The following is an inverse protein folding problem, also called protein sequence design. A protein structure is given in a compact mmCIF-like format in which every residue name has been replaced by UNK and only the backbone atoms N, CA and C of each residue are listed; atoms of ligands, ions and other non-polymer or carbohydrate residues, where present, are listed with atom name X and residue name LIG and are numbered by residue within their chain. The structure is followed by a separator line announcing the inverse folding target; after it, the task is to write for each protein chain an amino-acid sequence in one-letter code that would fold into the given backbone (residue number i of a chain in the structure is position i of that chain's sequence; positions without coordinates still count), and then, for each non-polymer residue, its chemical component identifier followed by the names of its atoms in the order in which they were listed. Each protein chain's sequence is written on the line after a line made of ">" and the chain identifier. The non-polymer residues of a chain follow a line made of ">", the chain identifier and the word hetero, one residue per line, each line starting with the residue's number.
data_IF_304122940959
#
_entry.id   IF_304122940959
#
_cell.length_a   1.000
_cell.length_b   1.000
_cell.length_c   1.000
_cell.angle_alpha   90.00
_cell.angle_beta   90.00
_cell.angle_gamma   90.00
#
_symmetry.space_group_name_H-M   'P 1'
#
loop_
_entity.id
_entity.type
_entity.pdbx_description
1 polymer ?
#
# COMPACT_ATOMS: atom_id res chain seq x y z
N UNK A 1 -31.54 11.97 80.41
CA UNK A 1 -31.02 11.48 81.47
C UNK A 1 -29.60 11.24 80.70
N UNK A 2 -28.47 12.04 81.54
CA UNK A 2 -26.81 11.54 81.82
C UNK A 2 -26.27 11.46 80.51
N UNK A 3 -25.15 12.14 79.89
CA UNK A 3 -23.39 12.71 80.83
C UNK A 3 -23.06 13.13 79.70
N UNK A 4 -22.78 14.67 79.61
CA UNK A 4 -21.76 15.64 79.33
C UNK A 4 -20.35 14.60 80.47
N UNK A 5 -19.17 14.64 79.74
CA UNK A 5 -17.70 14.72 80.74
C UNK A 5 -16.74 14.94 79.66
N UNK A 6 -15.81 16.19 80.12
CA UNK A 6 -14.54 16.39 79.65
C UNK A 6 -13.32 15.56 79.74
N UNK A 7 -12.27 15.15 79.36
CA UNK A 7 -11.30 15.42 79.67
C UNK A 7 -9.78 15.45 78.60
N UNK A 8 -9.11 15.95 78.87
CA UNK A 8 -7.36 15.79 78.09
C UNK A 8 -6.95 15.51 78.94
N UNK A 9 -5.77 14.52 78.43
CA UNK A 9 -4.43 14.15 79.15
C UNK A 9 -3.57 13.73 77.49
N UNK A 10 -2.69 14.18 77.40
CA UNK A 10 -0.89 14.17 76.92
C UNK A 10 -0.54 12.83 76.49
N UNK A 11 0.02 12.49 75.37
CA UNK A 11 1.47 12.00 75.22
C UNK A 11 2.02 10.68 75.44
N UNK A 12 2.41 9.96 74.23
CA UNK A 12 3.82 9.45 74.21
C UNK A 12 3.93 9.67 73.37
N UNK A 13 5.34 10.51 73.42
CA UNK A 13 6.76 9.74 72.04
C UNK A 13 7.16 8.70 71.44
N UNK A 14 7.25 8.63 70.18
CA UNK A 14 7.79 7.34 69.58
C UNK A 14 8.84 8.14 68.66
N UNK A 15 10.14 8.52 69.12
CA UNK A 15 11.05 8.87 67.48
C UNK A 15 11.15 7.57 67.02
N UNK A 16 11.13 8.18 65.64
CA UNK A 16 12.75 7.45 64.75
C UNK A 16 12.17 7.71 63.25
N UNK A 17 13.18 8.32 62.36
CA UNK A 17 13.86 8.20 61.03
C UNK A 17 13.21 9.13 60.33
N UNK A 18 13.97 10.22 59.82
CA UNK A 18 13.72 11.00 58.85
C UNK A 18 14.33 10.20 57.70
N UNK A 19 14.05 9.51 56.50
CA UNK A 19 14.29 9.37 55.14
C UNK A 19 13.71 10.18 54.02
N UNK A 20 14.61 10.80 53.82
CA UNK A 20 14.26 11.63 52.41
C UNK A 20 15.08 10.59 51.63
N UNK A 21 14.69 10.22 50.16
CA UNK A 21 15.27 10.19 48.61
C UNK A 21 14.56 9.27 48.26
N UNK A 22 13.82 9.64 47.14
CA UNK A 22 14.17 9.35 45.47
C UNK A 22 13.71 7.38 45.69
N UNK A 23 12.67 7.47 44.38
CA UNK A 23 12.39 7.35 43.14
C UNK A 23 11.15 7.19 42.76
N UNK A 24 10.54 8.25 41.98
CA UNK A 24 9.60 8.33 41.06
C UNK A 24 10.02 8.01 40.10
N UNK A 25 9.48 6.45 39.30
CA UNK A 25 10.10 5.98 38.18
C UNK A 25 10.72 6.88 37.20
N UNK A 26 12.83 6.76 36.89
CA UNK A 26 12.68 7.37 35.59
C UNK A 26 12.63 6.51 34.62
N UNK A 27 11.40 6.60 34.03
CA UNK A 27 11.01 5.49 32.38
C UNK A 27 12.02 6.15 32.00
N UNK A 28 13.06 5.77 32.18
CA UNK A 28 14.59 4.84 30.86
C UNK A 28 13.57 5.18 29.45
N UNK A 29 13.89 6.05 28.75
CA UNK A 29 13.34 6.13 27.25
C UNK A 29 14.05 4.74 26.73
N UNK A 30 13.52 3.58 26.86
CA UNK A 30 13.60 2.83 25.97
C UNK A 30 13.84 2.84 24.07
N UNK A 31 15.03 2.22 23.78
CA UNK A 31 15.58 3.02 22.49
C UNK A 31 14.68 2.35 21.64
N UNK A 32 14.07 0.99 21.95
CA UNK A 32 12.89 0.41 21.06
C UNK A 32 11.43 1.02 21.23
N UNK A 33 11.02 1.85 21.97
CA UNK A 33 9.98 2.71 21.83
C UNK A 33 9.22 3.32 20.73
N UNK A 34 8.13 2.35 19.67
CA UNK A 34 7.95 2.42 18.78
C UNK A 34 6.70 3.12 18.64
N UNK A 35 5.61 3.40 19.90
CA UNK A 35 4.54 4.21 20.18
C UNK A 35 4.72 5.28 19.11
N UNK A 36 4.43 5.65 18.26
CA UNK A 36 3.80 7.25 17.35
C UNK A 36 4.51 7.31 16.44
N UNK A 37 5.71 5.80 16.27
CA UNK A 37 6.29 6.81 15.22
C UNK A 37 5.54 6.13 13.68
N UNK A 38 5.48 6.82 12.62
CA UNK A 38 5.03 5.86 11.53
C UNK A 38 6.30 5.80 10.62
N UNK A 39 7.45 6.41 10.43
CA UNK A 39 8.47 6.00 9.87
C UNK A 39 9.49 5.78 10.61
N UNK A 40 10.58 4.71 10.07
CA UNK A 40 11.87 4.34 10.78
C UNK A 40 13.02 4.29 10.04
N UNK A 41 13.97 5.65 9.55
CA UNK A 41 15.06 5.57 8.70
C UNK A 41 16.65 5.90 9.45
N UNK A 42 17.42 4.97 8.56
CA UNK A 42 18.95 4.63 9.25
C UNK A 42 19.41 6.17 8.90
N UNK A 43 19.21 7.00 8.46
CA UNK A 43 19.78 8.20 7.82
C UNK A 43 18.49 9.35 7.76
N UNK A 44 19.01 10.70 6.98
CA UNK A 44 17.86 11.89 7.11
C UNK A 44 17.41 11.33 5.38
N UNK A 45 18.26 11.13 4.38
CA UNK A 45 18.31 10.85 3.49
C UNK A 45 16.93 9.90 2.89
N UNK A 46 17.58 8.65 4.03
CA UNK A 46 15.67 7.65 3.99
C UNK A 46 14.99 7.73 4.28
N UNK A 47 14.54 9.30 4.84
CA UNK A 47 13.19 9.26 5.05
C UNK A 47 12.35 9.87 3.83
N UNK A 48 11.54 8.89 3.32
CA UNK A 48 10.53 9.17 2.56
C UNK A 48 10.42 10.52 2.47
N UNK A 49 9.58 11.24 0.49
CA UNK A 49 9.08 12.41 0.37
C UNK A 49 8.40 12.79 1.88
N UNK A 50 8.73 14.12 2.23
CA UNK A 50 7.53 14.92 3.09
C UNK A 50 6.45 15.48 1.97
N UNK A 51 5.19 15.12 2.12
CA UNK A 51 4.06 15.37 1.13
C UNK A 51 2.62 15.87 1.64
N UNK A 52 1.97 16.33 1.25
CA UNK A 52 0.59 16.64 2.09
C UNK A 52 -0.20 15.18 2.42
N UNK A 53 0.16 14.13 2.02
CA UNK A 53 -0.15 12.67 2.64
C UNK A 53 0.74 11.86 3.78
N UNK A 54 1.67 12.70 3.78
CA UNK A 54 2.50 12.53 5.63
C UNK A 54 2.43 13.94 6.34
N UNK A 55 1.52 14.78 6.36
CA UNK A 55 1.92 15.96 6.92
C UNK A 55 1.33 15.74 8.25
N UNK A 56 2.58 16.20 9.32
CA UNK A 56 2.15 15.44 10.83
C UNK A 56 2.43 14.44 10.91
N UNK A 57 3.20 13.45 9.94
CA UNK A 57 3.43 12.21 10.54
C UNK A 57 5.19 12.29 11.09
N UNK A 58 5.34 11.60 11.79
CA UNK A 58 6.52 11.64 12.61
C UNK A 58 7.56 10.31 12.19
N UNK A 59 8.29 10.55 11.64
CA UNK A 59 10.01 10.14 10.67
C UNK A 59 10.97 9.80 12.37
N UNK A 60 11.29 8.66 12.06
CA UNK A 60 12.44 8.39 13.55
C UNK A 60 13.64 8.13 12.63
N UNK A 61 15.05 9.06 12.77
CA UNK A 61 15.92 8.44 12.10
C UNK A 61 17.02 8.19 13.12
N UNK A 62 17.64 7.13 12.92
CA UNK A 62 18.42 5.84 13.61
C UNK A 62 19.91 6.80 13.90
N UNK A 63 20.39 7.08 13.15
CA UNK A 63 21.97 7.34 12.82
C UNK A 63 21.99 8.74 13.50
N UNK A 64 20.80 10.23 13.97
CA UNK A 64 20.74 11.14 14.50
C UNK A 64 20.46 11.20 15.73
N UNK A 65 19.06 9.59 16.06
CA UNK A 65 18.48 9.51 17.04
C UNK A 65 17.60 11.00 17.50
N UNK A 66 17.00 10.97 16.39
CA UNK A 66 15.94 12.46 16.05
C UNK A 66 14.55 11.79 15.58
N UNK A 67 13.71 12.91 15.77
CA UNK A 67 12.63 12.57 15.25
C UNK A 67 12.37 13.87 14.51
N UNK A 68 11.37 13.94 13.19
CA UNK A 68 11.33 14.58 12.10
C UNK A 68 9.37 14.60 12.41
N UNK A 69 8.92 15.90 12.09
CA UNK A 69 7.40 15.77 11.81
C UNK A 69 7.69 16.69 10.19
N UNK A 70 6.31 15.82 9.46
CA UNK A 70 6.34 16.03 8.16
C UNK A 70 5.35 17.67 8.10
N UNK A 71 5.90 18.59 8.04
CA UNK A 71 4.90 20.10 7.92
C UNK A 71 5.39 20.70 6.70
N UNK A 72 4.24 21.47 5.80
CA UNK A 72 3.78 21.85 4.60
C UNK A 72 5.16 20.79 3.60
N UNK A 73 5.06 19.67 3.44
CA UNK A 73 6.23 19.33 2.45
C UNK A 73 7.84 19.09 2.72
N UNK A 74 7.90 19.35 4.23
CA UNK A 74 9.56 19.43 4.64
C UNK A 74 9.46 18.81 5.85
N UNK A 75 9.99 17.90 6.10
CA UNK A 75 10.44 17.22 7.24
C UNK A 75 11.37 18.21 8.36
N UNK A 76 10.63 18.52 9.58
CA UNK A 76 11.27 19.40 10.55
C UNK A 76 11.29 18.85 11.74
N UNK A 77 12.42 19.37 12.56
CA UNK A 77 12.90 18.48 13.39
C UNK A 77 12.51 19.62 14.32
N UNK A 78 12.56 19.44 16.00
CA UNK A 78 11.51 19.79 16.74
C UNK A 78 11.88 21.94 16.98
N UNK A 79 13.11 21.87 16.80
CA UNK A 79 13.58 23.30 16.76
C UNK A 79 12.99 24.29 15.95
N UNK A 80 12.52 23.50 14.43
CA UNK A 80 12.12 23.86 12.97
C UNK A 80 10.40 24.19 13.22
N UNK A 81 10.23 22.87 13.69
CA UNK A 81 8.14 23.08 13.88
C UNK A 81 8.30 24.04 14.76
N UNK A 82 8.36 24.67 15.81
CA UNK A 82 8.19 25.67 16.92
C UNK A 82 7.97 27.01 16.09
N UNK A 83 8.17 27.01 14.75
CA UNK A 83 8.29 28.42 13.99
C UNK A 83 7.35 28.45 12.95
N UNK A 84 6.70 27.32 12.13
CA UNK A 84 5.56 26.68 11.79
C UNK A 84 4.50 25.91 12.25
N UNK A 85 4.06 26.06 13.46
CA UNK A 85 3.18 25.29 13.79
C UNK A 85 1.29 24.66 13.12
N UNK A 86 1.55 23.65 12.59
CA UNK A 86 0.31 23.15 12.15
C UNK A 86 -0.04 22.36 13.18
N UNK A 87 1.21 20.72 12.97
CA UNK A 87 0.79 19.91 14.58
C UNK A 87 0.91 20.02 15.56
N UNK A 88 -0.09 20.18 16.38
CA UNK A 88 -0.16 20.05 18.09
C UNK A 88 -0.34 18.60 18.29
N UNK A 89 1.08 18.37 19.37
CA UNK A 89 0.85 16.58 19.85
C UNK A 89 -0.31 16.60 20.84
N UNK A 90 -1.04 15.26 20.47
CA UNK A 90 -2.16 14.77 20.98
C UNK A 90 -2.34 15.04 22.80
N UNK A 91 -3.48 15.57 23.30
CA UNK A 91 -3.30 14.89 24.84
C UNK A 91 -3.60 13.73 25.12
N UNK A 92 -2.82 12.89 26.48
CA UNK A 92 -2.83 11.88 26.45
C UNK A 92 -4.42 10.71 26.85
N UNK A 93 -5.62 11.73 26.68
CA UNK A 93 -6.60 10.96 27.29
C UNK A 93 -8.07 11.39 26.54
N UNK A 94 -8.35 10.64 25.87
CA UNK A 94 -9.46 10.88 24.43
C UNK A 94 -9.53 9.85 23.62
N UNK A 95 -10.73 9.06 24.00
CA UNK A 95 -10.91 7.87 23.15
C UNK A 95 -11.77 8.87 22.22
N UNK A 96 -11.83 9.63 21.05
CA UNK A 96 -12.22 9.94 19.51
C UNK A 96 -11.69 9.32 19.20
N UNK A 97 -12.85 7.84 18.07
CA UNK A 97 -12.32 6.84 17.21
C UNK A 97 -11.61 7.79 16.03
N UNK A 98 -10.89 7.94 16.15
CA UNK A 98 -9.57 8.56 14.73
C UNK A 98 -10.11 7.86 13.50
N UNK A 99 -10.97 8.70 13.06
CA UNK A 99 -11.12 8.16 11.09
C UNK A 99 -9.96 7.63 10.78
N UNK A 100 -9.61 6.70 10.26
CA UNK A 100 -8.43 6.50 9.49
C UNK A 100 -8.48 7.17 7.88
N UNK A 101 -7.40 7.92 8.12
CA UNK A 101 -7.81 8.69 6.26
C UNK A 101 -8.18 7.80 5.19
N UNK A 102 -9.11 7.89 4.79
CA UNK A 102 -9.86 6.75 3.94
C UNK A 102 -9.30 7.03 2.61
N UNK A 103 -8.13 6.82 1.93
CA UNK A 103 -7.51 6.95 0.60
C UNK A 103 -8.15 6.54 -0.66
N UNK A 104 -7.92 7.38 -1.37
CA UNK A 104 -8.85 7.34 -2.72
C UNK A 104 -7.93 6.73 -3.91
N UNK A 105 -8.46 6.37 -5.11
CA UNK A 105 -7.31 5.71 -5.65
C UNK A 105 -6.74 6.75 -6.31
N UNK A 106 -7.01 8.15 -6.47
CA UNK A 106 -6.06 9.40 -6.78
C UNK A 106 -5.22 9.65 -5.69
N UNK A 107 -5.37 9.01 -4.39
CA UNK A 107 -4.36 9.15 -3.86
C UNK A 107 -2.88 8.75 -3.85
N UNK A 108 -3.05 7.61 -4.91
CA UNK A 108 -1.71 7.11 -5.28
C UNK A 108 -1.12 7.67 -6.77
N UNK A 109 -1.74 8.36 -7.05
CA UNK A 109 -1.02 9.21 -8.66
C UNK A 109 -0.11 9.98 -8.44
N UNK A 110 0.72 10.19 -8.93
CA UNK A 110 1.99 11.08 -9.16
C UNK A 110 1.48 12.21 -9.86
N UNK A 111 1.66 13.57 -8.50
CA UNK A 111 1.06 14.85 -8.36
C UNK A 111 1.55 15.79 -9.29
N UNK A 112 2.88 15.17 -9.80
CA UNK A 112 3.51 15.80 -10.95
C UNK A 112 3.33 15.50 -12.55
N UNK A 113 2.50 14.40 -12.70
CA UNK A 113 2.19 14.05 -14.01
C UNK A 113 0.71 14.32 -13.99
N UNK A 114 0.93 15.11 -15.85
CA UNK A 114 -0.80 15.08 -16.14
C UNK A 114 -1.56 13.79 -16.38
N UNK A 115 -2.49 13.35 -15.87
CA UNK A 115 -3.67 12.60 -16.28
C UNK A 115 -4.61 12.84 -17.19
N UNK A 116 -5.15 12.32 -18.43
CA UNK A 116 -6.01 11.88 -19.06
C UNK A 116 -7.22 11.17 -18.18
N UNK A 117 -8.54 11.60 -18.74
CA UNK A 117 -9.52 10.26 -18.56
C UNK A 117 -10.20 9.79 -19.03
N UNK A 118 -10.99 8.53 -18.97
CA UNK A 118 -11.76 7.58 -19.67
C UNK A 118 -13.08 7.59 -18.76
N UNK A 119 -13.68 6.92 -19.33
CA UNK A 119 -15.13 6.86 -18.92
C UNK A 119 -15.63 5.44 -19.47
N UNK A 120 -15.82 4.82 -18.35
CA UNK A 120 -16.16 3.57 -18.61
C UNK A 120 -17.80 3.70 -18.93
N UNK A 121 -18.84 3.19 -20.21
CA UNK A 121 -19.92 3.26 -20.94
C UNK A 121 -21.16 2.28 -19.88
N UNK A 122 -20.21 1.38 -19.04
CA UNK A 122 -21.01 0.34 -18.59
C UNK A 122 -21.71 0.21 -16.94
N UNK A 123 -20.57 1.20 -16.47
CA UNK A 123 -20.95 1.67 -15.20
C UNK A 123 -20.95 3.23 -14.74
N UNK A 124 -20.54 3.97 -16.11
CA UNK A 124 -20.09 5.45 -15.96
C UNK A 124 -19.07 5.53 -14.71
N UNK A 125 -18.17 4.35 -14.56
CA UNK A 125 -16.77 4.55 -13.49
C UNK A 125 -16.11 5.81 -14.12
N UNK A 126 -15.22 6.66 -14.19
CA UNK A 126 -13.93 7.44 -14.68
C UNK A 126 -12.97 6.92 -13.98
N UNK A 127 -11.60 6.77 -15.05
CA UNK A 127 -10.56 5.81 -14.36
C UNK A 127 -9.25 7.32 -15.00
N UNK A 128 -8.50 7.75 -13.84
CA UNK A 128 -6.88 8.09 -14.81
C UNK A 128 -6.31 7.12 -15.64
N UNK A 129 -5.90 8.00 -16.72
CA UNK A 129 -5.03 7.68 -18.05
C UNK A 129 -4.06 8.19 -17.92
N UNK A 130 -2.90 7.47 -18.56
CA UNK A 130 -1.51 8.22 -18.67
C UNK A 130 -0.63 7.39 -19.81
N UNK A 131 -0.33 8.47 -21.10
CA UNK A 131 0.77 8.24 -22.00
C UNK A 131 1.75 7.78 -21.62
N UNK A 132 2.80 6.58 -21.84
CA UNK A 132 3.68 5.96 -21.76
C UNK A 132 4.13 5.40 -22.85
N UNK A 133 5.58 5.73 -23.12
CA UNK A 133 6.04 5.70 -24.44
C UNK A 133 4.64 6.30 -25.37
N UNK A 134 3.95 5.44 -26.63
CA UNK A 134 3.62 5.69 -27.31
C UNK A 134 2.17 5.06 -27.35
N UNK A 135 2.11 4.65 -25.87
CA UNK A 135 0.28 4.14 -25.44
C UNK A 135 -0.37 4.96 -24.36
N UNK A 136 -1.56 4.86 -24.47
CA UNK A 136 -2.46 5.57 -23.64
C UNK A 136 -2.75 3.75 -22.76
N UNK A 137 -2.46 4.54 -21.46
CA UNK A 137 -2.55 3.34 -20.28
C UNK A 137 -3.59 3.71 -19.21
N UNK A 138 -4.13 2.58 -18.85
CA UNK A 138 -5.23 3.68 -17.10
C UNK A 138 -4.15 3.08 -16.22
N UNK A 139 -3.95 4.88 -15.92
CA UNK A 139 -3.19 4.67 -14.10
C UNK A 139 -3.95 4.48 -12.94
N UNK A 140 -4.87 4.17 -12.81
CA UNK A 140 -6.19 3.29 -11.89
C UNK A 140 -6.56 1.92 -12.36
N UNK A 141 -6.61 1.05 -11.31
CA UNK A 141 -6.95 -0.16 -11.87
C UNK A 141 -8.74 -0.49 -11.84
N UNK A 142 -8.97 -1.42 -13.00
CA UNK A 142 -10.44 -1.44 -13.65
C UNK A 142 -11.56 -1.91 -11.90
N UNK A 143 -12.21 -1.63 -12.21
CA UNK A 143 -13.31 -1.57 -10.93
C UNK A 143 -14.66 -1.87 -11.89
N UNK A 144 -14.96 -2.87 -13.04
CA UNK A 144 -16.01 -2.90 -13.57
C UNK A 144 -16.66 -4.17 -13.07
N UNK A 145 -17.92 -4.44 -12.76
CA UNK A 145 -18.31 -5.35 -11.83
C UNK A 145 -19.27 -6.13 -12.55
N UNK A 146 -18.99 -6.85 -13.35
CA UNK A 146 -20.09 -7.02 -14.82
C UNK A 146 -19.97 -8.85 -14.08
N UNK A 147 -19.65 -9.73 -15.27
CA UNK A 147 -19.88 -10.80 -15.25
C UNK A 147 -18.05 -11.47 -14.61
N UNK A 148 -18.48 -12.03 -13.60
CA UNK A 148 -16.95 -13.41 -13.18
C UNK A 148 -16.12 -12.49 -12.23
N UNK A 149 -16.72 -11.55 -11.32
CA UNK A 149 -15.99 -10.59 -10.55
C UNK A 149 -15.77 -11.53 -9.53
N UNK A 150 -15.01 -11.28 -8.73
CA UNK A 150 -14.43 -11.91 -7.47
C UNK A 150 -15.11 -10.93 -6.23
N UNK A 151 -16.33 -10.65 -6.08
CA UNK A 151 -16.67 -10.27 -4.26
C UNK A 151 -15.99 -10.68 -3.22
N UNK A 152 -15.77 -10.16 -2.13
CA UNK A 152 -15.20 -10.85 -0.95
C UNK A 152 -15.81 -10.25 -0.12
N UNK A 153 -16.69 -11.18 0.58
CA UNK A 153 -17.49 -10.81 2.07
C UNK A 153 -16.55 -10.58 3.07
N UNK A 154 -16.46 -9.01 3.06
CA UNK A 154 -15.54 -8.23 4.24
C UNK A 154 -14.27 -7.64 3.94
N UNK A 155 -14.50 -7.15 2.71
CA UNK A 155 -13.38 -6.02 1.69
C UNK A 155 -13.76 -4.99 0.96
N UNK A 156 -15.15 -4.59 1.49
CA UNK A 156 -16.07 -3.80 0.60
C UNK A 156 -15.36 -2.48 0.12
N UNK A 157 -14.51 -2.06 1.63
CA UNK A 157 -13.77 -0.74 1.58
C UNK A 157 -12.50 -0.66 1.48
N UNK A 158 -12.08 -1.84 -0.39
CA UNK A 158 -10.93 -1.97 -0.48
C UNK A 158 -10.92 -1.90 -2.23
N UNK A 159 -11.87 -2.39 -2.71
CA UNK A 159 -12.41 -1.28 -4.31
C UNK A 159 -12.30 -0.47 -4.23
N UNK A 160 -12.43 0.64 -3.55
CA UNK A 160 -12.07 2.33 -4.37
C UNK A 160 -10.81 2.39 -4.56
N UNK A 161 -9.62 1.69 -3.88
CA UNK A 161 -8.48 2.41 -4.11
C UNK A 161 -7.83 0.96 -5.28
N UNK A 162 -8.24 -0.44 -4.90
CA UNK A 162 -7.49 -1.30 -5.57
C UNK A 162 -7.74 -1.87 -6.49
N UNK A 163 -9.86 -1.88 -7.00
CA UNK A 163 -10.30 -1.99 -8.01
C UNK A 163 -10.60 -3.52 -7.95
N UNK A 164 -11.18 -4.45 -9.03
CA UNK A 164 -11.60 -5.67 -9.04
C UNK A 164 -10.40 -6.76 -9.30
N UNK A 165 -10.47 -8.00 -8.96
CA UNK A 165 -9.58 -8.93 -9.28
C UNK A 165 -10.17 -9.87 -10.20
N UNK A 166 -9.91 -10.34 -11.49
CA UNK A 166 -10.42 -10.97 -12.54
C UNK A 166 -9.71 -12.21 -12.25
N UNK A 167 -10.18 -13.55 -12.55
CA UNK A 167 -9.95 -14.77 -13.10
C UNK A 167 -9.24 -14.40 -14.96
N UNK A 168 -7.99 -15.30 -15.32
CA UNK A 168 -7.51 -14.70 -16.68
C UNK A 168 -9.08 -14.64 -17.76
N UNK A 169 -9.74 -16.10 -17.39
CA UNK A 169 -10.86 -16.34 -18.53
C UNK A 169 -12.15 -14.51 -18.29
N UNK A 170 -11.77 -14.38 -17.05
CA UNK A 170 -13.06 -12.68 -17.64
C UNK A 170 -11.73 -11.60 -17.39
N UNK A 171 -10.99 -11.77 -17.20
CA UNK A 171 -9.87 -10.38 -18.07
C UNK A 171 -9.92 -10.25 -19.10
N UNK A 172 -9.70 -11.26 -19.88
CA UNK A 172 -9.87 -11.10 -21.64
C UNK A 172 -10.65 -10.13 -22.00
N UNK A 173 -12.13 -9.92 -21.45
CA UNK A 173 -13.24 -9.57 -22.12
C UNK A 173 -13.64 -8.27 -20.56
N UNK A 174 -12.81 -7.88 -19.51
CA UNK A 174 -12.73 -6.98 -18.58
C UNK A 174 -12.63 -5.18 -19.57
N UNK A 175 -12.02 -5.26 -20.62
CA UNK A 175 -12.12 -3.87 -20.49
C UNK A 175 -13.19 -3.63 -22.16
N UNK A 176 -13.24 -2.20 -21.25
CA UNK A 176 -14.49 -1.40 -22.19
C UNK A 176 -14.03 -1.29 -23.77
N UNK A 177 -15.58 -0.70 -24.53
CA UNK A 177 -15.41 -0.50 -25.88
C UNK A 177 -13.85 0.73 -25.78
N UNK A 178 -13.34 0.57 -26.73
CA UNK A 178 -11.85 1.20 -27.25
C UNK A 178 -10.83 0.91 -26.10
N UNK A 179 -10.75 0.08 -25.61
CA UNK A 179 -9.58 -0.48 -24.63
C UNK A 179 -9.59 -1.99 -24.46
N UNK A 180 -8.27 -2.59 -24.47
CA UNK A 180 -8.02 -3.82 -24.27
C UNK A 180 -7.24 -4.52 -23.08
N UNK A 181 -6.81 -5.63 -22.82
CA UNK A 181 -5.98 -5.73 -21.98
C UNK A 181 -4.33 -6.02 -23.21
N UNK A 182 -3.17 -5.28 -22.22
CA UNK A 182 -1.98 -5.08 -22.83
C UNK A 182 -1.54 -6.27 -23.54
N UNK A 183 -1.17 -6.88 -24.54
CA UNK A 183 -0.09 -7.96 -24.79
C UNK A 183 1.23 -8.12 -23.90
N UNK A 184 1.81 -9.22 -23.59
CA UNK A 184 3.34 -9.38 -23.11
C UNK A 184 4.17 -8.71 -23.87
N UNK A 185 4.41 -8.55 -25.41
CA UNK A 185 4.86 -7.37 -25.93
C UNK A 185 5.22 -5.86 -25.35
N UNK A 186 3.71 -5.36 -24.78
CA UNK A 186 3.31 -4.09 -24.84
C UNK A 186 3.24 -3.71 -23.52
N UNK A 187 3.70 -4.77 -22.73
CA UNK A 187 4.11 -4.44 -21.20
C UNK A 187 5.74 -4.45 -21.23
N UNK A 188 6.33 -5.55 -22.27
CA UNK A 188 7.85 -5.35 -22.68
C UNK A 188 8.03 -3.85 -22.67
N UNK A 189 7.53 -3.17 -23.50
CA UNK A 189 7.80 -1.99 -24.39
C UNK A 189 7.34 -0.92 -23.14
N UNK A 190 6.80 -1.28 -22.35
CA UNK A 190 6.06 -0.29 -21.01
C UNK A 190 7.71 -0.34 -20.07
N UNK A 191 8.27 -1.38 -20.13
CA UNK A 191 9.32 -1.86 -18.97
C UNK A 191 10.41 -0.94 -19.74
N UNK A 192 10.42 -1.23 -20.98
CA UNK A 192 12.03 -0.33 -21.56
C UNK A 192 11.31 1.06 -21.79
N UNK A 193 10.11 1.54 -21.48
CA UNK A 193 9.92 2.83 -21.90
C UNK A 193 10.55 3.72 -20.80
N UNK A 194 10.96 3.09 -19.27
CA UNK A 194 11.63 3.76 -18.23
C UNK A 194 12.79 3.07 -17.28
N UNK A 195 13.27 1.68 -18.42
CA UNK A 195 14.77 1.12 -17.97
C UNK A 195 15.18 1.21 -19.96
N UNK A 196 15.62 1.31 -20.17
CA UNK A 196 16.61 1.28 -21.34
C UNK A 196 17.15 0.42 -21.18
N UNK A 197 17.68 -0.23 -20.49
CA UNK A 197 18.92 -1.11 -20.16
C UNK A 197 18.08 -2.55 -19.91
N UNK A 198 16.73 -3.02 -19.85
CA UNK A 198 15.88 -3.87 -19.58
C UNK A 198 16.17 -4.84 -20.97
N UNK A 199 16.81 -5.79 -21.02
CA UNK A 199 16.30 -6.74 -22.20
C UNK A 199 15.72 -8.42 -21.55
N UNK A 200 15.02 -8.51 -22.77
CA UNK A 200 14.00 -9.79 -22.04
C UNK A 200 15.08 -10.96 -22.44
N UNK A 201 14.78 -11.44 -21.55
CA UNK A 201 15.07 -13.10 -21.66
C UNK A 201 14.46 -13.78 -23.15
N UNK A 202 14.60 -13.82 -24.32
CA UNK A 202 14.69 -14.49 -25.28
C UNK A 202 13.17 -15.88 -25.42
N UNK A 203 13.02 -16.06 -24.30
CA UNK A 203 11.81 -17.31 -23.92
C UNK A 203 11.09 -17.03 -23.35
N UNK A 204 9.76 -17.36 -23.56
CA UNK A 204 8.85 -17.17 -22.63
C UNK A 204 8.84 -17.89 -21.02
N UNK A 205 9.58 -18.58 -20.85
CA UNK A 205 10.23 -18.93 -19.67
C UNK A 205 10.84 -18.72 -18.71
N UNK A 206 11.88 -17.46 -19.59
CA UNK A 206 12.35 -16.85 -18.49
C UNK A 206 11.40 -15.35 -18.13
N UNK A 207 11.18 -15.59 -16.55
CA UNK A 207 10.78 -14.53 -16.29
C UNK A 207 12.36 -13.18 -16.35
N UNK A 208 11.14 -11.96 -17.19
CA UNK A 208 11.68 -10.79 -17.85
C UNK A 208 11.57 -10.10 -16.24
N UNK A 209 12.93 -9.79 -15.80
CA UNK A 209 12.83 -8.93 -14.42
C UNK A 209 13.69 -7.36 -14.77
N UNK A 210 13.43 -6.09 -13.78
CA UNK A 210 13.84 -4.61 -14.12
C UNK A 210 13.76 -4.23 -12.82
N UNK A 211 14.46 -3.70 -12.12
CA UNK A 211 14.33 -2.93 -10.69
C UNK A 211 14.01 -1.72 -10.98
N UNK A 212 14.66 -0.84 -12.04
CA UNK A 212 14.35 0.03 -12.52
C UNK A 212 12.91 0.57 -12.62
N UNK A 213 12.12 -0.60 -13.96
CA UNK A 213 11.41 -0.35 -14.04
C UNK A 213 10.22 -0.55 -12.83
N UNK A 214 10.82 -1.38 -12.03
CA UNK A 214 9.67 -1.63 -11.17
C UNK A 214 9.75 -0.28 -10.21
N UNK A 215 10.91 0.04 -9.66
CA UNK A 215 10.73 1.28 -8.88
C UNK A 215 9.71 2.47 -9.54
N UNK A 216 9.59 2.74 -10.82
CA UNK A 216 9.07 3.62 -11.73
C UNK A 216 7.82 3.49 -11.74
N UNK A 217 7.53 2.07 -12.33
CA UNK A 217 5.86 1.68 -11.94
C UNK A 217 5.30 1.66 -11.06
N UNK A 218 5.62 1.16 -9.78
CA UNK A 218 5.09 1.66 -8.57
C UNK A 218 4.58 3.00 -8.09
N UNK A 219 3.53 2.94 -7.58
CA UNK A 219 3.25 4.10 -6.35
C UNK A 219 4.51 4.19 -5.10
N UNK A 220 4.46 5.57 -5.07
CA UNK A 220 4.83 5.63 -3.67
C UNK A 220 4.46 5.34 -2.48
N UNK A 221 2.81 5.24 -2.73
CA UNK A 221 1.91 4.75 -1.71
C UNK A 221 1.04 3.54 -1.60
N UNK A 222 0.79 2.98 -0.98
CA UNK A 222 0.12 1.48 -0.96
C UNK A 222 0.90 0.49 -0.74
N UNK A 223 2.04 0.05 -0.82
CA UNK A 223 3.09 -0.97 -0.49
C UNK A 223 3.54 -1.11 1.09
N UNK A 224 3.39 -1.77 1.50
CA UNK A 224 3.83 -2.31 2.73
C UNK A 224 5.30 -2.10 2.96
N UNK A 225 6.28 -2.26 2.03
CA UNK A 225 7.73 -2.17 1.53
C UNK A 225 7.90 -1.29 0.30
N UNK A 226 8.70 -0.75 0.40
CA UNK A 226 9.57 -0.62 -1.05
C UNK A 226 8.31 -0.22 -1.98
N UNK A 227 7.45 1.13 -1.89
CA UNK A 227 7.02 1.85 -2.97
C UNK A 227 8.23 2.67 -3.59
N UNK A 228 7.54 2.72 -5.18
CA UNK A 228 8.12 3.09 -6.28
C UNK A 228 8.08 4.50 -6.34
N UNK A 229 9.30 5.58 -7.28
CA UNK A 229 9.01 6.52 -7.36
C UNK A 229 7.68 6.97 -8.50
N UNK A 230 7.01 6.50 -9.30
CA UNK A 230 5.73 6.62 -9.71
C UNK A 230 6.53 7.34 -10.87
N UNK A 231 7.33 7.94 -11.24
CA UNK A 231 7.69 8.27 -12.80
C UNK A 231 6.87 8.50 -13.31
N UNK A 232 6.83 7.22 -14.11
CA UNK A 232 6.18 6.70 -15.27
C UNK A 232 4.49 7.46 -15.44
N UNK A 233 4.20 7.05 -14.22
CA UNK A 233 2.60 7.43 -13.72
C UNK A 233 1.92 6.40 -14.11
N UNK A 234 2.50 5.20 -14.05
CA UNK A 234 2.08 4.14 -14.01
C UNK A 234 0.57 3.88 -12.89
N UNK A 235 1.18 4.68 -11.69
CA UNK A 235 0.62 4.40 -10.21
C UNK A 235 0.53 2.99 -10.19
N UNK A 236 1.19 1.87 -9.86
CA UNK A 236 0.69 0.76 -9.09
C UNK A 236 0.69 0.36 -8.07
N UNK A 237 -0.43 0.65 -7.21
CA UNK A 237 -0.85 0.19 -6.01
C UNK A 237 -1.05 -1.39 -5.75
N UNK A 238 -0.47 -1.71 -4.67
CA UNK A 238 -0.06 -3.04 -4.31
C UNK A 238 -1.61 -3.63 -3.64
N UNK A 239 -2.26 -4.42 -4.59
CA UNK A 239 -3.89 -4.80 -4.38
C UNK A 239 -3.61 -6.50 -4.46
N UNK A 240 -2.43 -7.00 -4.41
CA UNK A 240 -2.69 -8.32 -4.09
C UNK A 240 -3.42 -9.20 -5.02
N UNK A 241 -3.78 -11.05 -4.97
CA UNK A 241 -3.95 -11.42 -5.64
C UNK A 241 -5.18 -12.26 -4.85
N UNK A 242 -5.83 -12.88 -5.80
CA UNK A 242 -6.92 -13.48 -4.98
C UNK A 242 -6.60 -15.32 -5.98
N UNK A 243 -6.29 -16.17 -4.51
CA UNK A 243 -6.16 -17.55 -5.04
C UNK A 243 -7.51 -18.26 -4.80
N UNK A 244 -7.96 -19.60 -5.81
CA UNK A 244 -8.82 -20.24 -4.92
C UNK A 244 -8.50 -21.26 -4.42
N UNK A 245 -8.85 -21.37 -2.83
CA UNK A 245 -8.88 -22.59 -1.80
C UNK A 245 -9.71 -23.74 -2.07
N UNK A 246 -9.09 -24.66 -2.77
CA UNK A 246 -9.29 -26.05 -2.98
C UNK A 246 -10.19 -26.89 -2.09
N UNK A 247 -9.75 -26.62 -0.63
CA UNK A 247 -10.43 -27.50 -0.06
C UNK A 247 -11.91 -26.75 1.00
N UNK A 248 -12.00 -25.25 0.87
CA UNK A 248 -12.87 -24.35 1.21
C UNK A 248 -13.42 -23.83 0.08
N UNK A 249 -13.30 -23.50 -1.21
CA UNK A 249 -14.10 -23.04 -1.91
C UNK A 249 -14.06 -21.37 -1.59
N UNK A 250 -13.09 -21.01 -1.05
CA UNK A 250 -13.06 -19.50 -0.39
C UNK A 250 -11.66 -18.91 -1.01
N UNK A 251 -11.82 -17.80 -1.48
CA UNK A 251 -10.73 -17.02 -1.88
C UNK A 251 -9.74 -16.82 -1.17
N UNK A 252 -8.75 -16.97 -1.12
CA UNK A 252 -7.64 -16.46 -0.18
C UNK A 252 -7.11 -14.69 -0.77
N UNK A 253 -7.26 -14.12 -0.26
CA UNK A 253 -6.84 -12.75 -0.99
C UNK A 253 -5.19 -12.75 -0.41
N UNK A 254 -3.95 -12.05 -1.40
CA UNK A 254 -2.60 -12.01 -0.27
C UNK A 254 -2.95 -10.32 0.28
N UNK A 255 -2.26 -10.59 1.48
CA UNK A 255 -2.44 -9.08 2.15
C UNK A 255 -2.03 -8.18 1.43
N UNK A 256 -3.00 -6.96 1.36
CA UNK A 256 -2.75 -5.49 0.50
C UNK A 256 -1.37 -5.17 0.31
N UNK A 257 -0.78 -4.38 -0.14
CA UNK A 257 0.26 -3.71 -0.24
C UNK A 257 1.59 -4.52 -0.07
N UNK A 258 1.37 -6.05 -0.70
CA UNK A 258 2.41 -7.11 -0.94
C UNK A 258 3.15 -7.56 -2.60
N UNK A 259 1.88 -7.21 -2.94
CA UNK A 259 2.42 -7.30 -4.66
C UNK A 259 1.12 -6.73 -5.29
N UNK A 260 1.68 -6.52 -6.21
CA UNK A 260 0.54 -5.76 -7.81
C UNK A 260 0.51 -6.52 -8.40
N UNK A 261 -0.49 -7.30 -9.47
CA UNK A 261 -0.46 -7.73 -10.55
C UNK A 261 -1.24 -7.75 -11.63
N UNK A 262 -1.13 -7.28 -13.06
CA UNK A 262 -1.71 -6.93 -14.25
C UNK A 262 -1.92 -7.97 -15.43
N UNK A 263 -2.59 -8.12 -15.44
CA UNK A 263 -3.50 -9.27 -16.59
C UNK A 263 -2.64 -9.20 -17.80
N UNK A 264 -1.92 -10.05 -18.69
CA UNK A 264 -1.68 -9.60 -20.04
C UNK A 264 -2.76 -10.04 -21.36
N UNK A 265 -2.76 -10.48 -22.54
CA UNK A 265 -3.98 -10.89 -23.61
C UNK A 265 -3.19 -12.06 -23.83
N UNK A 266 -1.77 -12.31 -23.43
CA UNK A 266 -1.22 -12.85 -24.14
C UNK A 266 -0.56 -14.12 -22.98
N UNK A 267 -0.37 -15.18 -24.03
CA UNK A 267 -0.21 -16.68 -23.19
C UNK A 267 -0.97 -17.60 -22.64
N UNK A 268 -2.59 -17.22 -23.30
CA UNK A 268 -3.86 -18.26 -22.48
C UNK A 268 -3.25 -19.82 -22.31
N UNK A 269 -3.73 -20.40 -21.44
CA UNK A 269 -3.21 -21.82 -21.25
C UNK A 269 -4.50 -22.53 -20.03
N UNK A 270 -4.81 -23.26 -20.10
CA UNK A 270 -5.72 -24.41 -19.99
C UNK A 270 -5.29 -25.96 -19.44
N UNK A 271 -5.11 -26.04 -17.90
CA UNK A 271 -4.21 -26.82 -17.18
C UNK A 271 -5.16 -27.35 -16.66
N UNK A 272 -6.06 -28.78 -16.91
CA UNK A 272 -6.75 -29.91 -15.56
C UNK A 272 -5.73 -30.25 -14.55
N UNK A 273 -5.90 -30.68 -13.57
CA UNK A 273 -5.69 -31.62 -13.04
C UNK A 273 -6.69 -32.55 -11.98
N UNK A 274 -6.23 -33.21 -10.95
CA UNK A 274 -7.17 -34.81 -10.68
C UNK A 274 -6.01 -34.86 -9.25
N UNK A 275 -6.80 -34.94 -8.67
CA UNK A 275 -6.07 -35.65 -7.22
C UNK A 275 -7.60 -35.95 -6.28
N UNK A 276 -7.40 -37.79 -6.30
CA UNK A 276 -8.63 -38.48 -5.52
C UNK A 276 -10.01 -38.14 -6.37
N UNK A 277 -10.69 -38.08 -6.09
CA UNK A 277 -11.77 -37.64 -6.62
C UNK A 277 -12.34 -36.47 -7.11
N UNK A 278 -11.17 -35.32 -6.61
CA UNK A 278 -10.98 -33.44 -6.76
C UNK A 278 -10.70 -33.62 -8.09
N UNK A 279 -11.18 -33.23 -9.15
CA UNK A 279 -10.80 -32.15 -10.32
C UNK A 279 -11.41 -31.03 -10.69
N UNK A 280 -9.91 -30.19 -11.61
CA UNK A 280 -10.08 -28.99 -11.67
C UNK A 280 -9.42 -28.14 -12.95
N UNK A 281 -10.08 -27.13 -13.50
CA UNK A 281 -9.16 -26.70 -14.27
C UNK A 281 -8.59 -25.15 -13.93
N UNK A 282 -7.54 -24.96 -14.43
CA UNK A 282 -6.67 -23.76 -14.21
C UNK A 282 -6.62 -23.07 -15.61
N UNK A 283 -6.92 -21.84 -15.56
CA UNK A 283 -6.55 -20.95 -16.56
C UNK A 283 -5.45 -20.22 -16.14
N UNK A 284 -4.56 -19.87 -17.17
CA UNK A 284 -3.18 -19.32 -16.99
C UNK A 284 -2.91 -17.96 -18.12
N UNK A 285 -2.23 -17.61 -17.69
CA UNK A 285 -2.10 -16.52 -18.64
C UNK A 285 -0.68 -15.44 -18.08
N UNK A 286 -0.32 -14.83 -18.86
CA UNK A 286 0.57 -13.64 -18.17
C UNK A 286 0.32 -12.56 -17.75
N UNK A 287 1.30 -12.18 -16.58
CA UNK A 287 0.93 -10.98 -15.81
C UNK A 287 2.34 -10.17 -16.05
N UNK A 288 1.96 -8.74 -15.85
CA UNK A 288 3.18 -7.99 -15.46
C UNK A 288 3.40 -7.58 -13.62
N UNK A 289 3.63 -7.91 -12.82
CA UNK A 289 3.89 -8.31 -11.49
C UNK A 289 5.29 -7.98 -10.67
N UNK A 290 4.41 -7.06 -9.67
CA UNK A 290 5.39 -5.89 -9.01
C UNK A 290 5.03 -6.85 -7.30
N UNK A 291 6.48 -6.75 -6.87
CA UNK A 291 6.44 -7.65 -5.24
C UNK A 291 6.84 -6.20 -4.10
N UNK A 292 6.70 -6.11 -3.00
CA UNK A 292 6.80 -5.55 -2.02
C UNK A 292 8.31 -5.69 -1.22
N UNK A 293 9.08 -7.06 -1.70
CA UNK A 293 10.23 -7.26 -0.92
C UNK A 293 11.59 -6.80 -1.66
N UNK A 294 11.42 -6.78 -3.35
CA UNK A 294 12.09 -5.91 -4.07
C UNK A 294 11.34 -5.00 -5.05
N UNK A 295 12.36 -4.01 -5.45
CA UNK A 295 11.89 -2.96 -5.97
C UNK A 295 11.71 -3.09 -7.91
N UNK A 296 11.60 -4.76 -8.07
CA UNK A 296 11.50 -5.25 -8.98
C UNK A 296 10.40 -5.89 -9.76
N UNK A 297 9.94 -5.51 -11.40
CA UNK A 297 8.57 -5.70 -12.65
C UNK A 297 9.04 -6.88 -13.03
N UNK A 298 8.25 -8.21 -12.78
CA UNK A 298 8.48 -9.14 -13.25
C UNK A 298 6.96 -9.49 -14.84
N UNK A 299 7.82 -10.45 -15.67
CA UNK A 299 6.90 -11.02 -16.21
C UNK A 299 6.99 -12.53 -16.05
N UNK A 300 5.81 -12.98 -16.08
CA UNK A 300 5.48 -13.99 -15.27
C UNK A 300 3.80 -15.26 -15.84
N UNK A 301 3.96 -16.85 -15.91
CA UNK A 301 2.53 -17.12 -15.76
C UNK A 301 1.92 -16.99 -14.27
N UNK A 302 0.39 -16.96 -14.54
CA UNK A 302 -0.41 -16.39 -12.87
C UNK A 302 -1.31 -17.39 -13.76
N UNK A 303 -1.99 -17.94 -12.18
CA UNK A 303 -3.65 -18.81 -12.17
C UNK A 303 -4.41 -17.71 -11.15
N UNK A 304 -4.04 -17.07 -10.39
CA UNK A 304 -5.31 -16.04 -9.57
C UNK A 304 -6.07 -15.44 -10.15
N UNK A 305 -6.35 -14.78 -9.19
CA UNK A 305 -7.10 -13.81 -9.81
C UNK A 305 -6.28 -12.51 -9.68
N UNK A 306 -6.30 -11.42 -10.78
CA UNK A 306 -5.56 -10.40 -10.69
C UNK A 306 -6.22 -9.06 -11.18
N UNK A 307 -5.38 -8.24 -10.85
CA UNK A 307 -6.07 -7.06 -11.44
C UNK A 307 -6.22 -6.48 -12.37
N UNK A 308 -6.71 -5.56 -13.60
CA UNK A 308 -6.61 -5.29 -14.58
C UNK A 308 -6.10 -3.73 -14.96
N UNK A 309 -5.44 -3.19 -15.62
CA UNK A 309 -4.95 -2.05 -16.77
C UNK A 309 -5.27 -2.46 -17.98
N UNK A 310 -6.44 -1.76 -18.22
CA UNK A 310 -6.53 -1.44 -19.67
C UNK A 310 -5.48 -0.46 -20.65
N UNK A 311 -5.12 -0.85 -21.57
CA UNK A 311 -4.45 -0.21 -22.87
C UNK A 311 -5.28 0.31 -23.68
N UNK A 312 -5.38 1.78 -24.44
CA UNK A 312 -6.42 2.14 -25.45
C UNK A 312 -5.88 1.40 -26.45
N UNK A 313 -7.09 1.36 -27.32
CA UNK A 313 -6.94 1.00 -28.75
C UNK A 313 -6.20 2.27 -29.84
N UNK A 314 -5.22 1.47 -30.57
CA UNK A 314 -4.78 2.41 -31.56
C UNK A 314 -6.15 2.73 -32.67
#
# INVERSE_FOLDING_TARGET
>A
MKKQDSLLVLSATLLAAFSLVGCGDEKSADPNDNEGKDVIANSFDELPVCSASRECSVGYVKGEKMEYTCVDRKWLNEQELMVSGSCQKRPENGEDEAKNPVFTAEDYLNSEIEYGTMIDPRDSSVYKTVKIGDKVWMAQNLDYRGEGVVSYRGYQDFYPVHGTHYFAQYAKVACPEGWRLPSYGEFEKLISSVDSSFVNGNTEDSVAVSEIGGKALKSPLGWTLNGGSNESGFSAVGSGYVTKDAKYGMAIVSTPGESACFWSSSGYGVESWSYGTLSGTNYNMFALCLTKDDESVTLKKRNEALSVRCLKDE
#
